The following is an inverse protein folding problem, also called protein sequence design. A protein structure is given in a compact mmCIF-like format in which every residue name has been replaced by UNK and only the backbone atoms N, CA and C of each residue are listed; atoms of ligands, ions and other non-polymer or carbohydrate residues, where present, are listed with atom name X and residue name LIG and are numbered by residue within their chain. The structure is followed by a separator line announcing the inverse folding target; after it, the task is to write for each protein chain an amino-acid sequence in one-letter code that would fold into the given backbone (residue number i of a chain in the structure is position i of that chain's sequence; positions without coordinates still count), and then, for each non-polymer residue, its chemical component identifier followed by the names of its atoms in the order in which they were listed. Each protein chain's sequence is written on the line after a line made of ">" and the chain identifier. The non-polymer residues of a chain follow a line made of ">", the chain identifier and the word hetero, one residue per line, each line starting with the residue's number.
data_IF_802375130229
#
_entry.id   IF_802375130229
#
_cell.length_a   1.000
_cell.length_b   1.000
_cell.length_c   1.000
_cell.angle_alpha   90.00
_cell.angle_beta   90.00
_cell.angle_gamma   90.00
#
_symmetry.space_group_name_H-M   'P 1'
#
loop_
_entity.id
_entity.type
_entity.pdbx_description
1 polymer ?
#
# COMPACT_ATOMS: atom_id res chain seq x y z
N UNK A 1 -15.69 11.86 6.21
CA UNK A 1 -14.61 11.46 6.38
C UNK A 1 -14.87 13.32 5.66
N UNK A 2 -13.61 14.05 6.41
CA UNK A 2 -14.31 15.99 5.78
C UNK A 2 -12.50 15.94 4.95
N UNK A 3 -12.24 17.33 4.76
CA UNK A 3 -11.30 17.40 3.94
C UNK A 3 -10.70 19.10 4.48
N UNK A 4 -9.59 19.38 4.74
CA UNK A 4 -9.52 20.96 5.54
C UNK A 4 -7.75 21.03 5.26
N UNK A 5 -7.48 22.03 5.96
CA UNK A 5 -5.94 22.53 5.45
C UNK A 5 -5.13 22.13 7.12
N UNK A 6 -3.73 22.75 7.00
CA UNK A 6 -3.40 23.55 7.44
C UNK A 6 -3.56 24.39 8.32
N UNK A 7 -2.92 25.35 9.47
CA UNK A 7 -3.68 26.49 10.44
C UNK A 7 -3.67 27.59 9.76
N UNK A 8 -2.37 27.67 8.61
CA UNK A 8 -1.97 29.00 7.86
C UNK A 8 -1.87 28.64 6.54
N UNK A 9 -2.92 28.13 5.94
CA UNK A 9 -2.66 27.68 4.44
C UNK A 9 -2.42 28.75 3.04
N UNK A 10 -1.91 28.57 2.72
CA UNK A 10 -2.07 29.75 1.36
C UNK A 10 -3.28 28.96 0.08
N UNK A 11 -3.57 30.24 -0.83
CA UNK A 11 -4.46 30.11 -1.77
C UNK A 11 -4.26 28.40 -2.65
N UNK A 12 -2.62 27.77 -2.69
CA UNK A 12 -2.51 27.21 -3.42
C UNK A 12 -2.70 25.75 -2.29
N UNK A 13 -2.77 25.52 -1.02
CA UNK A 13 -2.85 24.70 -0.40
C UNK A 13 -4.62 24.67 -0.50
N UNK A 14 -5.41 25.67 -0.16
CA UNK A 14 -6.66 25.49 -0.23
C UNK A 14 -7.40 24.97 -1.66
N UNK A 15 -6.48 25.55 -2.95
CA UNK A 15 -7.56 25.18 -3.78
C UNK A 15 -6.58 23.49 -3.78
N UNK A 16 -5.76 23.16 -3.31
CA UNK A 16 -5.15 21.43 -2.95
C UNK A 16 -6.18 20.77 -2.78
N UNK A 17 -6.84 21.34 -1.25
CA UNK A 17 -7.72 21.14 -0.67
C UNK A 17 -9.03 20.57 -0.79
N UNK A 18 -9.33 21.73 -1.80
CA UNK A 18 -10.96 21.29 -2.26
C UNK A 18 -10.83 20.74 -3.89
N UNK A 19 -9.73 20.40 -4.44
CA UNK A 19 -9.42 19.43 -5.61
C UNK A 19 -9.63 18.19 -4.90
N UNK A 20 -8.84 17.78 -3.77
CA UNK A 20 -8.99 16.26 -2.91
C UNK A 20 -10.54 16.33 -2.54
N UNK A 21 -11.07 16.92 -2.18
CA UNK A 21 -12.70 16.87 -1.75
C UNK A 21 -13.26 16.23 -2.75
N UNK A 22 -13.40 17.20 -3.91
CA UNK A 22 -13.79 17.19 -5.13
C UNK A 22 -13.30 15.46 -5.45
N UNK A 23 -12.05 15.13 -5.96
CA UNK A 23 -12.05 13.59 -6.17
C UNK A 23 -12.32 12.60 -5.76
N UNK A 24 -12.65 13.08 -4.26
CA UNK A 24 -12.85 12.13 -2.75
C UNK A 24 -14.53 12.11 -2.48
N UNK A 25 -14.92 13.09 -3.16
CA UNK A 25 -16.36 13.42 -2.95
C UNK A 25 -16.62 13.55 -1.46
N UNK A 26 -15.63 14.10 -1.09
CA UNK A 26 -15.60 15.13 0.75
C UNK A 26 -15.97 16.30 0.55
N UNK A 27 -16.79 16.77 1.93
CA UNK A 27 -16.88 18.08 1.99
C UNK A 27 -15.71 18.79 2.52
N UNK A 28 -15.21 20.05 1.90
CA UNK A 28 -13.88 20.84 2.31
C UNK A 28 -14.64 22.00 3.19
N UNK A 29 -13.85 21.93 4.14
CA UNK A 29 -14.07 22.50 5.68
C UNK A 29 -12.97 23.36 6.17
N UNK A 30 -13.35 24.89 5.90
CA UNK A 30 -12.01 25.99 6.48
C UNK A 30 -11.61 25.55 7.50
N UNK A 31 -10.39 25.59 7.77
CA UNK A 31 -9.47 25.37 9.63
C UNK A 31 -9.75 26.60 10.19
N UNK A 32 -10.30 27.60 9.85
CA UNK A 32 -10.62 28.55 10.94
C UNK A 32 -9.68 28.68 12.15
N UNK A 33 -8.88 28.58 12.28
CA UNK A 33 -7.03 28.39 12.88
C UNK A 33 -7.53 27.37 13.83
N UNK A 34 -8.99 26.45 14.17
CA UNK A 34 -9.50 26.02 15.32
C UNK A 34 -8.42 24.79 15.56
N UNK A 35 -7.89 24.04 15.82
CA UNK A 35 -7.46 22.91 16.17
C UNK A 35 -8.18 21.77 15.83
N UNK A 36 -7.47 20.22 15.15
CA UNK A 36 -8.04 19.20 14.55
C UNK A 36 -8.61 18.57 15.87
N UNK A 37 -8.78 18.76 17.10
CA UNK A 37 -9.29 18.13 18.03
C UNK A 37 -10.78 18.83 18.21
N UNK A 38 -10.56 19.85 17.81
CA UNK A 38 -12.06 20.44 17.99
C UNK A 38 -13.12 20.14 16.42
N UNK A 39 -11.84 20.26 15.33
CA UNK A 39 -12.67 19.49 14.12
C UNK A 39 -13.23 18.02 14.50
N UNK A 40 -12.82 17.03 14.86
CA UNK A 40 -13.32 16.02 15.43
C UNK A 40 -14.05 16.27 16.04
N UNK A 41 -14.61 16.75 17.48
CA UNK A 41 -15.46 17.05 18.14
C UNK A 41 -17.07 17.33 17.61
N UNK A 42 -16.54 18.25 16.21
CA UNK A 42 -17.86 18.94 15.71
C UNK A 42 -18.13 18.21 14.61
N UNK A 43 -17.36 17.32 13.75
CA UNK A 43 -17.79 16.66 12.70
C UNK A 43 -17.90 14.67 12.96
N UNK A 44 -17.36 14.24 13.93
CA UNK A 44 -17.19 13.33 14.65
C UNK A 44 -16.70 12.14 13.30
N UNK A 45 -15.85 12.34 12.54
CA UNK A 45 -14.91 11.72 11.29
C UNK A 45 -13.86 12.16 11.76
N UNK A 46 -12.70 11.01 11.02
CA UNK A 46 -11.80 10.71 10.39
C UNK A 46 -11.29 12.10 9.70
N UNK A 47 -10.67 12.97 9.13
CA UNK A 47 -10.42 14.55 8.98
C UNK A 47 -9.00 14.33 7.85
N UNK A 48 -8.88 14.14 6.47
CA UNK A 48 -8.21 14.94 5.32
C UNK A 48 -7.39 16.05 5.66
N UNK A 49 -5.85 16.30 6.23
CA UNK A 49 -5.30 17.62 6.40
C UNK A 49 -4.44 17.69 5.72
N UNK A 50 -4.91 19.09 4.47
CA UNK A 50 -3.68 19.10 3.01
C UNK A 50 -2.81 20.27 4.17
N UNK A 51 -1.21 20.35 3.78
CA UNK A 51 -0.52 21.03 3.83
C UNK A 51 0.56 21.29 3.06
N UNK A 52 1.52 22.46 3.32
CA UNK A 52 2.52 22.74 2.37
C UNK A 52 3.36 21.45 2.31
N UNK A 53 3.52 20.58 3.42
CA UNK A 53 4.81 19.21 3.18
C UNK A 53 4.15 18.09 3.18
N UNK A 54 3.14 18.09 3.40
CA UNK A 54 2.52 16.38 3.07
C UNK A 54 1.18 16.36 3.16
N UNK A 55 0.39 15.54 2.39
CA UNK A 55 -0.71 15.23 2.86
C UNK A 55 -1.55 14.09 4.01
N UNK A 56 -2.02 14.49 5.19
CA UNK A 56 -2.28 13.35 6.28
C UNK A 56 -3.81 12.97 6.70
N UNK A 57 -3.72 12.09 6.84
CA UNK A 57 -5.27 11.52 7.80
C UNK A 57 -5.23 11.91 9.21
N UNK A 58 -5.72 12.63 9.79
CA UNK A 58 -6.23 12.60 11.13
C UNK A 58 -7.16 11.70 11.33
N UNK A 59 -6.90 10.80 12.90
CA UNK A 59 -8.14 9.94 12.90
C UNK A 59 -8.64 10.54 14.66
N UNK A 60 -9.78 9.99 14.83
CA UNK A 60 -10.33 10.50 15.99
C UNK A 60 -9.87 9.82 17.15
N UNK A 61 -9.54 8.65 16.94
CA UNK A 61 -9.04 7.30 18.37
C UNK A 61 -7.17 7.45 18.13
N UNK A 62 -6.40 8.59 17.74
CA UNK A 62 -5.40 8.19 17.30
C UNK A 62 -4.73 9.56 17.53
N UNK A 63 -3.55 9.77 18.33
CA UNK A 63 -2.98 11.42 18.46
C UNK A 63 -2.02 11.25 17.14
N UNK A 64 -1.60 10.12 16.55
CA UNK A 64 -0.78 9.87 15.57
C UNK A 64 -1.42 10.06 13.87
N UNK A 65 -1.02 11.09 13.25
CA UNK A 65 -1.61 11.43 12.03
C UNK A 65 -1.07 10.56 11.33
N UNK A 66 -2.14 9.51 9.72
CA UNK A 66 -1.62 8.83 9.15
C UNK A 66 -1.05 9.36 7.67
N UNK A 67 0.33 9.26 7.31
CA UNK A 67 0.79 10.00 5.73
C UNK A 67 1.63 8.89 5.27
N UNK A 68 1.61 9.04 3.68
CA UNK A 68 2.62 8.09 3.05
C UNK A 68 4.12 8.63 4.00
N UNK A 69 4.98 7.20 3.76
CA UNK A 69 6.11 7.31 4.11
C UNK A 69 6.36 6.42 3.17
N UNK A 70 7.82 5.49 2.77
CA UNK A 70 7.96 4.61 1.87
C UNK A 70 8.58 3.00 2.58
N UNK A 71 8.62 3.31 4.18
CA UNK A 71 9.30 2.88 4.82
C UNK A 71 10.31 2.28 4.65
N UNK A 72 10.28 1.02 4.64
CA UNK A 72 11.24 -0.54 4.52
C UNK A 72 11.66 -0.45 3.53
N UNK A 73 10.75 -0.07 2.25
CA UNK A 73 11.40 0.63 0.64
C UNK A 73 12.47 1.00 0.87
N UNK A 74 12.95 2.47 1.53
CA UNK A 74 13.87 3.11 0.86
C UNK A 74 15.08 2.31 1.57
N UNK A 75 15.74 1.54 2.19
CA UNK A 75 16.58 0.28 3.04
C UNK A 75 17.04 -0.33 1.61
N UNK A 76 15.47 -0.90 1.74
CA UNK A 76 15.62 -2.78 0.93
C UNK A 76 15.76 -2.01 -1.05
N UNK A 77 15.03 -0.81 -1.61
CA UNK A 77 15.49 -0.55 -2.40
C UNK A 77 17.40 -0.15 -2.74
N UNK A 78 17.75 0.42 -1.96
CA UNK A 78 19.43 0.79 -1.50
C UNK A 78 20.21 -0.42 -1.58
N UNK A 79 19.35 -1.76 -0.87
CA UNK A 79 20.25 -2.72 -1.09
C UNK A 79 20.13 -3.49 -2.28
N UNK A 80 18.84 -3.63 -2.94
CA UNK A 80 18.51 -4.25 -4.29
C UNK A 80 19.67 -3.24 -5.04
N UNK A 81 19.50 -2.01 -5.55
CA UNK A 81 20.52 -1.63 -6.42
C UNK A 81 21.95 -1.67 -5.97
N UNK A 82 22.33 -2.30 -4.72
CA UNK A 82 24.47 -2.80 -4.53
C UNK A 82 23.68 -4.48 -5.17
N UNK A 83 22.74 -4.99 -5.76
CA UNK A 83 22.81 -6.37 -5.64
C UNK A 83 22.82 -7.27 -4.87
N UNK A 84 22.34 -6.66 -3.75
CA UNK A 84 22.09 -7.79 -2.57
C UNK A 84 20.72 -8.38 -3.20
N UNK A 85 20.61 -9.49 -1.94
CA UNK A 85 19.48 -10.00 -2.09
C UNK A 85 18.40 -9.75 -0.91
N UNK A 86 17.25 -9.89 -1.73
CA UNK A 86 15.72 -9.40 -0.84
C UNK A 86 14.74 -10.28 -0.57
N UNK A 87 14.55 -10.72 0.46
CA UNK A 87 13.65 -11.98 0.79
C UNK A 87 12.32 -12.17 0.02
N UNK A 88 11.62 -11.02 -0.45
CA UNK A 88 10.58 -10.84 -1.32
C UNK A 88 10.66 -11.33 -2.79
N UNK A 89 12.00 -10.99 -3.33
CA UNK A 89 12.32 -11.13 -4.47
C UNK A 89 12.83 -12.66 -4.67
N UNK A 90 13.24 -13.34 -4.06
CA UNK A 90 13.40 -14.62 -3.67
C UNK A 90 12.51 -15.27 -3.84
N UNK A 91 11.30 -15.18 -3.12
CA UNK A 91 10.05 -15.53 -3.44
C UNK A 91 8.93 -15.13 -4.74
N UNK A 92 9.07 -14.38 -4.95
CA UNK A 92 8.67 -13.62 -6.56
C UNK A 92 9.32 -13.83 -7.91
N UNK A 93 10.46 -13.62 -7.41
CA UNK A 93 11.39 -14.05 -8.56
C UNK A 93 11.39 -13.04 -10.05
N UNK A 94 11.02 -11.97 -8.99
CA UNK A 94 10.63 -10.94 -10.79
C UNK A 94 12.27 -10.75 -11.30
N UNK A 95 11.65 -10.59 -12.27
CA UNK A 95 12.92 -9.85 -13.00
C UNK A 95 12.73 -8.70 -14.52
N UNK A 96 13.62 -8.24 -14.87
CA UNK A 96 13.01 -6.74 -15.88
C UNK A 96 12.11 -7.05 -16.53
N UNK A 97 11.55 -6.04 -16.96
CA UNK A 97 9.85 -6.24 -17.80
C UNK A 97 8.42 -6.92 -17.16
N UNK A 98 8.77 -7.80 -15.97
CA UNK A 98 7.74 -8.44 -15.75
C UNK A 98 6.84 -7.62 -15.08
N UNK A 99 5.05 -7.97 -14.35
CA UNK A 99 4.53 -8.02 -14.04
C UNK A 99 3.69 -8.23 -13.07
N UNK A 100 3.55 -7.38 -12.08
CA UNK A 100 3.03 -7.89 -10.65
C UNK A 100 1.95 -6.99 -9.88
N UNK A 101 0.88 -7.34 -9.46
CA UNK A 101 -0.17 -7.44 -9.21
C UNK A 101 0.03 -7.48 -7.39
N UNK A 102 -0.04 -6.42 -6.96
CA UNK A 102 -0.17 -6.46 -5.13
C UNK A 102 -1.52 -5.82 -4.76
N UNK A 103 -2.11 -7.23 -4.14
CA UNK A 103 -3.63 -7.34 -4.08
C UNK A 103 -3.82 -6.68 -2.63
N UNK A 104 -2.81 -5.96 -1.62
CA UNK A 104 -2.63 -5.49 -0.26
C UNK A 104 -2.16 -4.59 -0.49
N UNK A 105 -1.96 -3.35 -1.35
CA UNK A 105 -0.81 -2.65 -1.14
C UNK A 105 -0.48 -1.61 0.08
N UNK A 106 -1.40 -1.71 0.66
CA UNK A 106 -1.13 -0.98 2.30
C UNK A 106 0.04 0.97 1.66
N UNK A 107 1.37 0.39 2.55
CA UNK A 107 2.10 1.81 1.88
C UNK A 107 3.13 1.54 0.66
N UNK A 108 2.75 0.47 0.22
CA UNK A 108 3.17 0.06 -1.35
C UNK A 108 4.82 -0.20 -0.99
N UNK A 109 5.08 -0.62 0.10
CA UNK A 109 6.57 -0.74 0.65
C UNK A 109 7.37 -2.13 -0.57
N UNK A 110 6.35 -3.17 -0.54
CA UNK A 110 6.85 -4.14 -1.50
C UNK A 110 6.56 -3.80 -2.76
N UNK A 111 5.60 -3.12 -3.45
CA UNK A 111 5.20 -2.69 -4.84
C UNK A 111 6.38 -1.55 -5.09
N UNK A 112 7.28 -0.66 -4.39
CA UNK A 112 8.47 -0.16 -4.43
C UNK A 112 9.43 -0.87 -5.00
N UNK A 113 10.08 -1.63 -3.86
CA UNK A 113 10.68 -2.64 -4.56
C UNK A 113 10.82 -3.29 -5.69
N UNK A 114 9.39 -3.49 -5.80
CA UNK A 114 8.87 -4.33 -7.33
C UNK A 114 9.01 -3.68 -8.66
N UNK A 115 8.35 -1.95 -8.51
CA UNK A 115 9.04 -1.08 -9.20
C UNK A 115 10.20 -1.10 -9.52
N UNK A 116 11.44 -0.92 -8.86
CA UNK A 116 12.75 -0.77 -9.17
C UNK A 116 13.05 -2.25 -10.06
N UNK A 117 12.93 -3.03 -9.97
CA UNK A 117 13.14 -4.41 -9.78
C UNK A 117 13.17 -4.73 -11.56
N UNK A 118 11.62 -4.75 -11.86
CA UNK A 118 10.84 -5.10 -13.47
C UNK A 118 11.41 -3.92 -13.93
N UNK A 119 11.84 -2.59 -13.54
CA UNK A 119 12.19 -1.67 -14.83
C UNK A 119 11.01 -0.75 -15.28
N UNK A 120 11.49 0.28 -16.03
CA UNK A 120 10.35 1.31 -16.61
C UNK A 120 9.51 0.30 -17.93
N UNK A 121 9.76 -1.10 -18.35
CA UNK A 121 9.30 -1.74 -19.24
C UNK A 121 8.49 -2.37 -18.39
N UNK A 122 8.17 -2.73 -16.86
CA UNK A 122 7.65 -3.31 -16.12
C UNK A 122 6.35 -3.10 -16.04
N UNK A 123 5.66 -3.77 -14.96
CA UNK A 123 3.96 -3.46 -15.01
C UNK A 123 3.86 -3.52 -13.18
N UNK A 124 3.61 -2.95 -12.39
CA UNK A 124 3.17 -2.91 -10.77
C UNK A 124 1.88 -2.15 -10.98
N UNK A 125 1.09 -2.93 -10.11
CA UNK A 125 -0.38 -2.73 -10.09
C UNK A 125 -1.01 -2.64 -8.79
N UNK A 126 -1.17 -1.91 -7.64
CA UNK A 126 -1.37 -2.46 -6.32
C UNK A 126 -2.93 -1.65 -6.18
N UNK A 127 -3.73 -2.73 -5.65
CA UNK A 127 -5.02 -2.36 -5.07
C UNK A 127 -5.06 -2.44 -3.46
N UNK A 128 -5.85 -1.30 -3.43
CA UNK A 128 -6.65 -0.97 -1.90
C UNK A 128 -7.48 -0.87 -1.82
N UNK A 129 -8.33 -1.46 -1.24
CA UNK A 129 -9.75 -1.35 -0.79
C UNK A 129 -10.50 0.11 -0.01
N UNK A 130 -9.78 0.48 0.49
CA UNK A 130 -10.12 1.62 1.53
C UNK A 130 -9.12 2.84 0.42
N UNK A 131 -10.55 3.80 -0.24
CA UNK A 131 -10.82 4.27 -1.09
C UNK A 131 -9.82 5.79 -0.91
N UNK A 132 -9.53 5.76 0.46
CA UNK A 132 -8.86 7.19 1.46
C UNK A 132 -7.29 6.86 1.77
N UNK A 133 -7.45 5.56 1.98
CA UNK A 133 -5.69 4.59 2.16
C UNK A 133 -5.26 4.95 0.42
N UNK A 134 -6.02 3.87 -0.37
CA UNK A 134 -5.63 4.04 -1.58
C UNK A 134 -4.95 5.54 -1.96
N UNK A 135 -6.03 6.54 -2.02
CA UNK A 135 -5.63 8.26 -2.45
C UNK A 135 -4.47 9.01 -1.89
N UNK A 136 -4.54 8.26 -0.66
CA UNK A 136 -2.96 8.99 0.08
C UNK A 136 -1.80 8.56 -0.35
N UNK A 137 -1.74 7.13 -0.66
CA UNK A 137 -0.71 6.01 -1.10
C UNK A 137 -0.39 6.98 -2.41
N UNK A 138 -1.25 6.31 -3.46
CA UNK A 138 -1.21 7.05 -4.81
C UNK A 138 -0.65 8.78 -4.65
N UNK A 139 -1.39 9.70 -4.24
CA UNK A 139 -0.43 11.36 -3.99
C UNK A 139 0.97 10.55 -2.93
N UNK A 140 1.58 10.23 -2.15
CA UNK A 140 2.04 10.04 -1.61
C UNK A 140 3.02 9.40 -2.43
N UNK A 141 3.10 8.44 -3.43
CA UNK A 141 4.16 8.03 -4.06
C UNK A 141 4.33 8.77 -5.88
N UNK A 142 3.45 9.37 -6.26
CA UNK A 142 3.61 10.55 -7.27
C UNK A 142 4.54 12.35 -6.79
N UNK A 143 4.33 12.16 -5.66
CA UNK A 143 5.48 13.27 -4.46
C UNK A 143 6.44 13.41 -3.65
N UNK A 144 6.61 12.08 -3.69
CA UNK A 144 7.58 11.79 -2.41
C UNK A 144 8.97 12.00 -3.47
N UNK A 145 9.81 13.08 -2.56
CA UNK A 145 11.48 12.88 -2.97
C UNK A 145 12.57 11.78 -2.10
N UNK A 146 12.91 11.22 -2.57
CA UNK A 146 13.36 10.25 -1.68
C UNK A 146 15.34 10.31 -1.79
N UNK A 147 15.45 11.58 -2.12
CA UNK A 147 16.85 12.04 -2.69
C UNK A 147 17.67 10.78 -3.99
N UNK A 148 16.64 10.02 -4.60
CA UNK A 148 16.93 8.69 -5.19
C UNK A 148 16.59 9.01 -6.25
N UNK A 149 16.91 9.18 -7.55
CA UNK A 149 15.84 9.20 -8.68
C UNK A 149 15.36 7.87 -9.20
N UNK A 150 16.00 7.09 -9.04
CA UNK A 150 15.67 5.58 -9.29
C UNK A 150 14.54 5.05 -8.50
N UNK A 151 14.53 5.46 -7.43
CA UNK A 151 13.72 5.01 -6.31
C UNK A 151 12.36 5.94 -6.59
N UNK A 152 12.24 7.41 -6.90
CA UNK A 152 11.26 8.58 -7.34
C UNK A 152 10.61 8.15 -8.23
N UNK A 153 11.29 7.62 -8.73
CA UNK A 153 10.99 6.94 -11.07
C UNK A 153 10.21 6.02 -10.67
N UNK A 154 10.54 5.19 -9.93
CA UNK A 154 9.63 3.68 -9.37
C UNK A 154 8.72 3.66 -8.58
N UNK A 155 8.40 5.00 -7.71
CA UNK A 155 7.23 5.35 -7.04
C UNK A 155 6.21 6.05 -7.87
N UNK A 156 6.59 6.70 -8.69
CA UNK A 156 5.80 7.59 -10.09
C UNK A 156 5.32 6.54 -10.89
N UNK A 157 5.70 5.40 -11.17
CA UNK A 157 5.17 4.21 -12.43
C UNK A 157 4.23 3.40 -11.68
N UNK A 158 4.07 3.41 -10.17
CA UNK A 158 3.08 2.10 -9.77
C UNK A 158 1.53 2.93 -10.15
N UNK A 159 0.93 1.81 -10.43
CA UNK A 159 -0.88 2.18 -10.47
C UNK A 159 -1.08 1.86 -9.53
N UNK A 160 -2.27 2.64 -8.75
CA UNK A 160 -2.96 2.46 -7.33
C UNK A 160 -4.16 2.95 -7.95
N UNK A 161 -4.86 1.23 -7.67
CA UNK A 161 -6.37 1.24 -7.75
C UNK A 161 -7.59 1.04 -6.53
N UNK A 162 -8.12 1.68 -6.42
CA UNK A 162 -8.75 1.58 -5.54
C UNK A 162 -10.27 1.01 -5.18
N UNK A 163 -9.77 -0.14 -5.23
CA UNK A 163 -10.88 -1.49 -5.33
C UNK A 163 -10.85 -2.69 -4.24
N UNK A 164 -11.20 -3.30 -3.49
CA UNK A 164 -11.36 -4.59 -3.10
C UNK A 164 -10.48 -5.55 -4.34
N UNK A 165 -9.26 -6.40 -3.24
CA UNK A 165 -8.62 -7.83 -3.86
C UNK A 165 -8.87 -8.31 -5.29
N UNK A 166 -10.26 -9.18 -4.22
CA UNK A 166 -10.80 -10.09 -5.05
C UNK A 166 -11.92 -9.29 -6.38
N UNK A 167 -12.57 -8.18 -6.12
CA UNK A 167 -13.42 -7.52 -6.92
C UNK A 167 -12.62 -7.04 -8.29
N UNK A 168 -11.26 -7.07 -8.09
CA UNK A 168 -10.49 -6.39 -9.03
C UNK A 168 -9.80 -7.65 -9.81
N UNK A 169 -9.56 -9.17 -9.27
CA UNK A 169 -8.92 -10.57 -9.82
C UNK A 169 -10.12 -10.87 -10.63
N UNK A 170 -11.47 -10.82 -10.47
CA UNK A 170 -12.67 -11.15 -10.82
C UNK A 170 -12.98 -10.65 -12.40
N UNK A 171 -12.64 -9.43 -12.70
CA UNK A 171 -12.51 -8.40 -13.49
C UNK A 171 -11.25 -8.64 -14.81
N UNK A 172 -10.20 -9.29 -13.75
CA UNK A 172 -9.21 -9.51 -14.76
C UNK A 172 -8.98 -10.40 -15.85
N UNK A 173 -8.08 -10.17 -16.63
CA UNK A 173 -8.07 -11.69 -17.29
C UNK A 173 -6.72 -12.86 -16.84
N UNK A 174 -7.07 -14.00 -17.33
CA UNK A 174 -6.34 -14.90 -17.32
C UNK A 174 -4.85 -14.71 -17.79
N UNK A 175 -3.87 -15.02 -16.43
CA UNK A 175 -1.78 -14.50 -17.08
C UNK A 175 -1.91 -12.76 -17.40
N UNK A 176 -3.16 -12.17 -16.87
CA UNK A 176 -2.62 -10.99 -16.94
C UNK A 176 -1.65 -10.34 -16.23
N UNK A 177 -1.06 -11.26 -15.16
CA UNK A 177 0.15 -10.65 -14.18
C UNK A 177 0.92 -11.97 -14.33
N UNK A 178 2.81 -11.65 -14.64
CA UNK A 178 3.47 -12.64 -13.92
C UNK A 178 3.55 -13.21 -12.74
N UNK A 179 3.27 -12.23 -11.88
CA UNK A 179 3.02 -12.00 -9.84
C UNK A 179 1.82 -12.23 -9.59
N UNK A 180 1.08 -12.92 -8.82
CA UNK A 180 -0.28 -11.97 -8.11
C UNK A 180 0.91 -11.86 -6.05
N UNK A 181 0.77 -11.28 -5.06
CA UNK A 181 1.21 -11.08 -4.19
C UNK A 181 -0.23 -10.43 -3.46
N UNK A 182 0.25 -11.35 -1.90
CA UNK A 182 -0.33 -10.69 -0.84
C UNK A 182 0.25 -10.67 -0.08
N UNK A 183 0.25 -9.22 1.21
CA UNK A 183 0.66 -9.44 2.55
C UNK A 183 -0.43 -8.49 3.16
N UNK A 184 -1.88 -9.35 3.22
CA UNK A 184 -2.92 -9.00 4.02
C UNK A 184 -2.04 -8.67 5.77
N UNK A 185 -2.85 -7.95 6.11
CA UNK A 185 -2.18 -7.66 7.75
C UNK A 185 -2.52 -8.97 8.35
N UNK A 186 -1.13 -9.33 9.32
CA UNK A 186 -1.55 -10.70 10.13
C UNK A 186 -3.01 -11.09 10.47
N UNK A 187 -2.90 -12.20 10.86
CA UNK A 187 -4.23 -12.83 11.89
C UNK A 187 -3.08 -12.22 13.57
N UNK A 188 -2.71 -12.53 13.60
CA UNK A 188 -1.46 -11.97 14.95
C UNK A 188 -0.78 -10.85 14.97
N UNK A 189 -0.90 -10.15 15.95
CA UNK A 189 -0.79 -8.67 16.30
C UNK A 189 1.19 -8.53 16.24
N UNK A 190 1.92 -8.35 15.07
CA UNK A 190 3.22 -8.33 15.07
C UNK A 190 3.55 -6.38 15.73
N UNK A 191 3.56 -5.80 16.81
CA UNK A 191 4.32 -4.88 17.25
C UNK A 191 5.19 -3.99 15.86
N UNK A 192 4.38 -2.97 14.87
CA UNK A 192 5.36 -1.98 14.15
C UNK A 192 5.27 -0.63 14.12
N UNK A 193 5.70 0.10 14.77
CA UNK A 193 5.46 1.30 14.63
C UNK A 193 4.86 1.94 13.06
N UNK A 194 5.63 1.84 11.94
CA UNK A 194 5.52 1.82 10.90
C UNK A 194 3.72 1.42 9.98
N UNK A 195 3.57 0.24 11.03
CA UNK A 195 1.64 -0.23 10.04
C UNK A 195 0.98 0.09 11.26
N UNK A 196 1.38 0.71 12.53
CA UNK A 196 -0.10 1.00 13.54
C UNK A 196 -0.69 2.18 13.20
N UNK A 197 -0.27 3.36 12.09
CA UNK A 197 -0.98 4.42 11.69
C UNK A 197 -1.91 3.96 11.09
N UNK A 198 -2.28 2.83 10.21
CA UNK A 198 -2.58 1.88 9.19
C UNK A 198 -4.37 0.95 9.56
N UNK A 199 -3.83 0.35 10.81
CA UNK A 199 -3.98 -0.72 11.13
C UNK A 199 -6.09 -0.09 11.10
N UNK A 200 -6.68 0.82 11.70
CA UNK A 200 -7.87 1.52 11.40
C UNK A 200 -8.59 1.76 10.66
N UNK A 201 -6.98 1.92 9.49
CA UNK A 201 -7.84 2.54 7.84
C UNK A 201 -8.15 0.99 7.02
N UNK A 202 -7.20 -0.38 7.11
CA UNK A 202 -7.13 -0.89 6.72
C UNK A 202 -8.29 -2.17 7.02
N UNK A 203 -8.82 -2.59 5.59
CA UNK A 203 -9.25 -3.76 5.12
C UNK A 203 -8.91 -5.09 5.93
N UNK A 204 -9.97 -6.09 7.30
CA UNK A 204 -9.39 -7.02 7.37
C UNK A 204 -10.46 -8.19 6.75
N UNK A 205 -10.23 -7.69 5.30
CA UNK A 205 -11.28 -8.92 4.55
C UNK A 205 -10.21 -10.61 4.36
N UNK A 206 -10.52 -11.37 5.36
CA UNK A 206 -9.69 -12.42 4.91
C UNK A 206 -9.49 -13.01 3.32
N UNK A 207 -8.31 -13.75 3.13
CA UNK A 207 -7.97 -14.52 2.25
C UNK A 207 -8.53 -15.98 2.19
N UNK A 208 -9.80 -15.93 1.45
CA UNK A 208 -10.49 -17.00 1.16
C UNK A 208 -10.42 -17.99 -0.37
N UNK A 209 -11.21 -19.03 0.01
CA UNK A 209 -10.50 -20.03 -1.40
C UNK A 209 -10.52 -19.36 -2.61
N UNK A 210 -11.73 -18.37 -2.96
CA UNK A 210 -12.43 -17.85 -4.21
C UNK A 210 -11.18 -16.63 -4.45
N UNK A 211 -10.73 -16.26 -3.52
CA UNK A 211 -9.35 -15.14 -3.77
C UNK A 211 -8.23 -15.23 -4.32
N UNK A 212 -7.73 -17.24 -3.69
CA UNK A 212 -6.60 -17.81 -4.09
C UNK A 212 -6.77 -18.15 -5.28
N UNK A 213 -7.81 -18.93 -5.63
CA UNK A 213 -8.26 -19.44 -7.32
C UNK A 213 -8.32 -18.59 -8.40
N UNK A 214 -9.00 -17.08 -7.83
CA UNK A 214 -9.07 -15.70 -9.36
C UNK A 214 -7.38 -15.49 -9.05
N UNK A 215 -6.87 -15.33 -7.84
CA UNK A 215 -5.49 -15.02 -8.06
C UNK A 215 -4.31 -16.28 -9.05
N UNK A 216 -4.65 -17.47 -8.54
CA UNK A 216 -4.02 -18.32 -9.54
C UNK A 216 -4.43 -18.40 -10.94
N UNK A 217 -5.83 -18.16 -11.60
CA UNK A 217 -6.43 -17.67 -12.71
C UNK A 217 -5.23 -16.76 -13.22
N UNK A 218 -5.28 -15.35 -12.91
CA UNK A 218 -4.69 -14.28 -12.51
C UNK A 218 -3.17 -14.16 -13.18
N UNK A 219 -2.60 -14.85 -11.90
CA UNK A 219 -1.11 -14.87 -12.53
C UNK A 219 -0.50 -16.10 -13.48
N UNK A 220 0.34 -15.73 -14.25
CA UNK A 220 0.95 -16.08 -15.06
C UNK A 220 1.83 -17.39 -14.97
N UNK A 221 2.75 -16.94 -13.26
CA UNK A 221 4.18 -18.06 -13.09
C UNK A 221 3.58 -18.33 -11.93
N UNK A 222 3.14 -17.43 -10.37
CA UNK A 222 3.11 -17.53 -9.06
C UNK A 222 2.35 -17.07 -8.80
N UNK A 223 1.76 -17.15 -7.48
CA UNK A 223 0.93 -16.60 -6.45
C UNK A 223 1.49 -16.31 -5.11
N UNK A 224 2.03 -15.35 -4.44
CA UNK A 224 3.06 -14.99 -2.91
C UNK A 224 2.33 -14.47 -2.06
N UNK A 225 2.35 -15.21 -1.09
CA UNK A 225 1.76 -14.32 0.01
C UNK A 225 3.13 -14.63 1.24
N UNK A 226 2.89 -13.24 1.67
CA UNK A 226 3.71 -12.71 3.11
C UNK A 226 2.97 -13.21 3.86
N UNK A 227 2.75 -13.86 5.27
CA UNK A 227 2.08 -13.41 6.38
C UNK A 227 3.13 -13.74 7.62
N UNK A 228 2.38 -13.84 8.57
CA UNK A 228 3.10 -14.46 10.05
C UNK A 228 3.55 -15.79 9.84
N UNK A 229 4.50 -16.15 10.48
CA UNK A 229 5.53 -17.57 10.21
C UNK A 229 4.46 -18.67 10.90
N UNK A 230 3.49 -18.30 11.94
CA UNK A 230 2.33 -19.45 12.33
C UNK A 230 0.96 -19.61 11.67
N UNK A 231 1.39 -18.71 10.78
CA UNK A 231 -0.36 -18.58 9.82
C UNK A 231 -0.94 -19.61 9.07
N UNK A 232 -1.79 -20.28 9.58
CA UNK A 232 -2.78 -21.10 9.05
C UNK A 232 -2.59 -21.33 7.44
N UNK A 233 -2.31 -20.03 6.82
CA UNK A 233 -3.24 -19.76 5.53
C UNK A 233 -1.71 -20.74 4.63
N UNK A 234 -0.80 -20.49 4.76
CA UNK A 234 0.32 -21.66 4.06
C UNK A 234 0.03 -22.68 4.20
N UNK A 235 -0.55 -23.63 5.00
CA UNK A 235 -1.20 -25.03 4.81
C UNK A 235 -2.75 -25.01 4.13
N UNK A 236 -3.04 -24.47 4.67
CA UNK A 236 -4.59 -24.24 3.81
C UNK A 236 -4.99 -24.05 2.43
N UNK A 237 -3.77 -23.19 1.40
CA UNK A 237 -4.00 -22.87 0.23
C UNK A 237 -2.34 -23.82 -0.54
N UNK A 238 -1.98 -24.69 0.19
CA UNK A 238 -0.63 -25.56 -0.29
C UNK A 238 0.31 -24.56 -0.96
N UNK A 239 1.07 -23.57 -0.05
CA UNK A 239 1.88 -22.69 -0.78
C UNK A 239 3.64 -23.08 -0.30
N UNK A 240 4.53 -23.44 -0.36
CA UNK A 240 5.63 -23.68 -0.08
C UNK A 240 6.23 -22.34 0.39
N UNK A 241 6.42 -22.63 1.69
CA UNK A 241 7.58 -21.90 2.41
C UNK A 241 9.07 -21.76 2.41
N UNK A 242 9.06 -20.22 2.06
CA UNK A 242 10.58 -20.25 2.31
C UNK A 242 11.18 -19.67 3.94
N UNK A 243 11.18 -20.61 4.97
CA UNK A 243 11.09 -20.65 6.14
C UNK A 243 12.78 -19.47 6.38
N UNK A 244 12.80 -18.67 7.38
CA UNK A 244 13.77 -17.68 7.91
C UNK A 244 13.79 -17.76 9.36
N UNK A 245 14.41 -18.45 9.69
CA UNK A 245 14.63 -18.72 11.54
C UNK A 245 14.15 -17.64 12.46
N UNK A 246 14.87 -16.44 12.17
CA UNK A 246 14.59 -15.51 12.62
C UNK A 246 13.47 -14.20 12.36
N UNK A 247 13.18 -14.81 11.45
CA UNK A 247 11.65 -13.32 10.98
C UNK A 247 10.32 -13.70 11.74
N UNK A 248 9.83 -13.04 11.86
CA UNK A 248 8.40 -12.94 12.54
C UNK A 248 7.05 -13.07 11.14
N UNK A 249 7.58 -13.09 9.61
CA UNK A 249 7.12 -13.46 8.86
C UNK A 249 7.57 -14.41 7.54
N UNK A 250 6.80 -15.41 7.37
CA UNK A 250 7.73 -15.95 6.14
C UNK A 250 7.14 -15.18 4.66
N UNK A 251 7.91 -15.15 3.61
CA UNK A 251 7.23 -15.17 2.74
C UNK A 251 7.08 -17.13 2.08
N UNK A 252 5.67 -17.04 1.09
CA UNK A 252 5.46 -18.55 0.74
C UNK A 252 4.83 -18.61 -0.96
N UNK A 253 5.43 -19.43 -1.91
CA UNK A 253 4.56 -19.14 -3.05
C UNK A 253 4.02 -20.43 -3.32
N UNK A 254 2.47 -20.69 -4.45
CA UNK A 254 2.58 -21.27 -5.34
C UNK A 254 2.98 -21.36 -6.76
N UNK A 255 3.39 -22.60 -7.35
CA UNK A 255 4.32 -22.11 -8.34
C UNK A 255 3.05 -22.46 -9.84
N UNK A 256 2.65 -21.99 -10.76
CA UNK A 256 1.73 -22.30 -11.77
C UNK A 256 1.96 -22.92 -12.94
#
# INVERSE_FOLDING_TARGET
>A
MIVTTSLRPTEPIIAKAEKIALDLNLPFVRRNKEPIATLHNQYGCNIFVVSSNRLSISQIETELPLFFHPNSAMFRVKRVLRGETDPFLQATKLTSNMSILDCTLGLASDSIVSSVVVGKNGKVVGTEGNQFLAYLVRHGLKNWDSGLPEMDEAMQRINVIAIENLEYLRNEKTNAFDVVYFDPMFELKIESEGINAIRKMALYSDLDEETIEEAKRVAKHRVVLKDHWQSTRFHRFNFHVYKRTTSQFHYASIEL
#
